data_IF_472771303779
#
_entry.id   IF_472771303779
#
_cell.length_a   1.000
_cell.length_b   1.000
_cell.length_c   1.000
_cell.angle_alpha   90.00
_cell.angle_beta   90.00
_cell.angle_gamma   90.00
#
_symmetry.space_group_name_H-M   'P 1'
#
loop_
_entity.id
_entity.type
_entity.pdbx_description
1 polymer ?
#
# COMPACT_ATOMS: atom_id res chain seq x y z
N UNK A 1 -16.40 20.02 -24.45
CA UNK A 1 -16.99 19.40 -23.02
C UNK A 1 -17.99 20.45 -23.34
N UNK A 2 -19.45 20.49 -23.23
CA UNK A 2 -20.79 21.26 -22.62
C UNK A 2 -20.84 21.45 -21.25
N UNK A 3 -21.15 22.85 -21.28
CA UNK A 3 -21.67 23.73 -20.14
C UNK A 3 -22.58 22.57 -19.55
N UNK A 4 -22.43 22.44 -18.31
CA UNK A 4 -24.48 22.14 -17.66
C UNK A 4 -25.02 23.03 -17.59
N UNK A 5 -26.63 22.60 -18.25
CA UNK A 5 -27.71 23.86 -17.89
C UNK A 5 -27.42 24.83 -16.33
N UNK A 6 -27.12 24.00 -15.37
CA UNK A 6 -27.15 24.61 -13.88
C UNK A 6 -26.09 25.83 -14.32
N UNK A 7 -24.71 25.42 -14.88
CA UNK A 7 -23.58 26.26 -15.02
C UNK A 7 -24.08 27.52 -16.10
N UNK A 8 -24.75 27.33 -16.80
CA UNK A 8 -25.36 28.75 -17.69
C UNK A 8 -26.34 29.59 -17.07
N UNK A 9 -26.96 28.69 -16.08
CA UNK A 9 -28.71 29.44 -15.55
C UNK A 9 -27.57 30.61 -14.62
N UNK A 10 -26.54 30.07 -13.80
CA UNK A 10 -25.73 31.00 -12.84
C UNK A 10 -24.97 31.94 -13.48
N UNK A 11 -24.53 31.71 -14.69
CA UNK A 11 -23.88 33.21 -15.34
C UNK A 11 -24.36 33.94 -15.82
N UNK A 12 -25.90 33.17 -16.18
CA UNK A 12 -26.99 34.18 -16.71
C UNK A 12 -27.50 35.90 -15.68
N UNK A 13 -27.31 35.19 -14.27
CA UNK A 13 -27.61 35.63 -13.16
C UNK A 13 -26.75 36.19 -12.67
N UNK A 14 -25.68 36.16 -13.10
CA UNK A 14 -24.02 37.03 -12.65
C UNK A 14 -24.01 38.16 -13.69
N UNK A 15 -24.45 37.92 -14.59
CA UNK A 15 -24.24 39.07 -15.73
C UNK A 15 -25.68 39.97 -15.39
N UNK A 16 -26.53 39.85 -14.82
CA UNK A 16 -27.97 40.46 -13.87
C UNK A 16 -27.41 41.34 -12.90
N UNK A 17 -26.46 41.14 -12.80
CA UNK A 17 -25.51 42.06 -11.13
C UNK A 17 -26.90 41.15 -9.96
N UNK A 18 -26.85 39.32 -10.29
CA UNK A 18 -27.66 38.81 -9.02
C UNK A 18 -26.78 38.06 -8.36
N UNK A 19 -26.75 37.89 -7.03
CA UNK A 19 -25.60 36.91 -6.37
C UNK A 19 -25.67 35.77 -6.52
N UNK A 20 -24.52 35.15 -6.68
CA UNK A 20 -24.16 33.86 -6.93
C UNK A 20 -24.60 32.84 -5.74
N UNK A 21 -25.16 31.86 -5.74
CA UNK A 21 -25.80 31.18 -4.99
C UNK A 21 -24.09 30.07 -4.27
N UNK A 22 -23.58 30.27 -5.59
CA UNK A 22 -22.02 30.00 -4.68
C UNK A 22 -21.42 30.53 -3.38
N UNK A 23 -21.72 31.89 -3.21
CA UNK A 23 -21.37 32.53 -2.05
C UNK A 23 -22.03 32.06 -1.04
N UNK A 24 -23.64 31.32 -0.47
CA UNK A 24 -23.94 30.69 0.06
C UNK A 24 -23.79 29.40 0.06
N UNK A 25 -23.39 28.75 -0.58
CA UNK A 25 -23.16 27.12 -0.56
C UNK A 25 -22.30 26.35 0.23
N UNK A 26 -21.37 27.65 0.82
CA UNK A 26 -20.10 27.14 1.49
C UNK A 26 -18.69 26.05 0.78
N UNK A 27 -17.91 26.58 1.22
CA UNK A 27 -16.52 25.74 0.84
C UNK A 27 -16.67 24.14 1.66
N UNK A 28 -16.18 23.58 1.08
CA UNK A 28 -15.54 22.25 2.29
C UNK A 28 -13.99 22.64 2.67
N UNK A 29 -13.14 24.13 2.11
CA UNK A 29 -12.64 24.34 2.70
C UNK A 29 -10.67 23.60 2.82
N UNK A 30 -10.74 22.84 1.02
CA UNK A 30 -9.75 21.89 1.38
C UNK A 30 -10.17 20.30 1.68
N UNK A 31 -11.35 20.09 2.62
CA UNK A 31 -11.48 18.72 2.96
C UNK A 31 -12.35 17.99 2.22
N UNK A 32 -11.80 16.79 1.44
CA UNK A 32 -12.14 16.19 0.51
C UNK A 32 -13.09 15.21 1.95
N UNK A 33 -14.07 14.95 1.92
CA UNK A 33 -15.13 13.86 2.74
C UNK A 33 -15.06 12.41 2.68
N UNK A 34 -14.68 12.51 0.93
CA UNK A 34 -14.50 11.26 0.40
C UNK A 34 -13.44 10.39 0.68
N UNK A 35 -11.65 11.05 1.05
CA UNK A 35 -10.46 10.99 1.41
C UNK A 35 -10.48 10.04 2.88
N UNK A 36 -10.83 10.57 3.77
CA UNK A 36 -10.77 10.13 5.06
C UNK A 36 -11.84 9.07 5.68
N UNK A 37 -12.31 8.24 4.41
CA UNK A 37 -12.92 6.80 4.63
C UNK A 37 -12.55 5.81 5.24
N UNK A 38 -12.68 5.51 6.10
CA UNK A 38 -12.30 3.99 6.70
C UNK A 38 -12.07 2.83 6.17
N UNK A 39 -11.27 2.31 5.81
CA UNK A 39 -11.69 1.14 4.86
C UNK A 39 -12.54 0.20 5.52
N UNK A 40 -13.05 -0.43 4.07
CA UNK A 40 -13.98 -1.77 4.41
C UNK A 40 -13.29 -2.61 4.91
N UNK A 41 -14.32 -3.69 5.27
CA UNK A 41 -13.90 -5.44 5.97
C UNK A 41 -13.02 -5.99 4.72
N UNK A 42 -13.41 -5.71 3.88
CA UNK A 42 -12.89 -6.60 2.32
C UNK A 42 -11.64 -6.07 1.92
N UNK A 43 -11.05 -4.53 1.99
CA UNK A 43 -10.15 -3.87 1.51
C UNK A 43 -9.24 -3.81 2.43
N UNK A 44 -9.46 -4.24 3.93
CA UNK A 44 -8.49 -4.42 4.83
C UNK A 44 -7.85 -5.69 4.81
N UNK A 45 -9.00 -6.50 4.24
CA UNK A 45 -8.20 -8.38 4.06
C UNK A 45 -7.42 -8.14 2.72
N UNK A 46 -7.61 -7.57 1.93
CA UNK A 46 -7.21 -7.71 0.53
C UNK A 46 -5.62 -6.85 1.37
N UNK A 47 -5.86 -5.89 1.73
CA UNK A 47 -4.55 -5.36 2.23
C UNK A 47 -3.63 -6.40 2.65
N UNK A 48 -3.83 -6.56 3.79
CA UNK A 48 -3.19 -7.78 4.55
C UNK A 48 -2.81 -8.81 3.67
N UNK A 49 -3.42 -9.02 3.14
CA UNK A 49 -2.92 -10.52 1.91
C UNK A 49 -2.02 -9.98 1.16
N UNK A 50 -2.49 -9.17 0.45
CA UNK A 50 -0.69 -7.76 -0.10
C UNK A 50 0.03 -7.87 0.16
N UNK A 51 0.17 -7.51 1.10
CA UNK A 51 1.14 -6.85 2.18
C UNK A 51 2.07 -8.13 2.73
N UNK A 52 1.14 -8.95 3.19
CA UNK A 52 2.48 -10.10 4.17
C UNK A 52 2.38 -11.24 2.75
N UNK A 53 1.88 -11.15 1.84
CA UNK A 53 2.38 -12.57 0.85
C UNK A 53 3.43 -12.59 0.73
N UNK A 54 4.38 -13.61 1.58
CA UNK A 54 5.19 -14.58 1.39
C UNK A 54 5.42 -15.02 -0.11
N UNK A 55 6.68 -14.99 -0.48
CA UNK A 55 7.13 -15.82 -1.90
C UNK A 55 7.40 -17.46 -1.18
N UNK A 56 6.51 -18.32 -1.93
CA UNK A 56 6.68 -19.62 -1.53
C UNK A 56 8.18 -20.53 -1.86
N UNK A 57 8.94 -19.48 -3.16
CA UNK A 57 9.89 -20.50 -3.43
C UNK A 57 11.10 -20.42 -2.20
N UNK A 58 10.90 -20.17 -0.87
CA UNK A 58 12.03 -20.44 -0.07
C UNK A 58 11.64 -22.24 0.51
N UNK A 59 11.01 -23.05 -0.11
CA UNK A 59 10.33 -24.14 0.27
C UNK A 59 11.26 -24.95 -0.29
N UNK A 60 12.56 -24.62 -1.46
CA UNK A 60 13.26 -25.57 -2.02
C UNK A 60 13.99 -25.83 -1.04
N UNK A 61 13.32 -27.24 -0.65
CA UNK A 61 14.85 -28.68 0.44
C UNK A 61 16.03 -28.42 0.60
N UNK A 62 15.95 -27.29 0.98
CA UNK A 62 17.63 -26.52 1.37
C UNK A 62 18.78 -27.78 1.95
N UNK A 63 18.75 -29.20 1.02
CA UNK A 63 20.09 -30.13 1.60
C UNK A 63 20.91 -29.42 1.68
N UNK A 64 21.25 -29.36 2.53
CA UNK A 64 22.60 -28.42 3.14
C UNK A 64 23.72 -29.51 3.02
N UNK A 65 24.59 -29.76 1.98
CA UNK A 65 25.53 -30.52 2.07
C UNK A 65 26.69 -29.53 2.69
N UNK A 66 26.99 -30.03 4.29
CA UNK A 66 27.71 -29.80 5.16
C UNK A 66 28.88 -30.62 4.80
N UNK A 67 29.73 -30.56 3.79
CA UNK A 67 31.58 -31.09 3.82
C UNK A 67 32.01 -30.63 5.13
N UNK A 68 32.14 -32.01 5.62
CA UNK A 68 32.85 -32.65 7.00
C UNK A 68 34.22 -32.43 6.35
N UNK A 69 34.96 -31.77 6.02
CA UNK A 69 36.35 -31.42 6.30
C UNK A 69 37.08 -32.49 7.00
N UNK A 70 37.26 -33.19 6.47
CA UNK A 70 38.34 -34.48 7.33
C UNK A 70 39.15 -34.03 8.41
N UNK A 71 38.78 -33.70 9.80
CA UNK A 71 39.71 -33.35 10.39
C UNK A 71 40.96 -33.81 10.53
N UNK A 72 42.22 -33.54 10.75
CA UNK A 72 43.33 -34.26 11.05
C UNK A 72 43.27 -34.88 12.27
N UNK A 73 43.42 -36.25 11.87
CA UNK A 73 43.74 -37.61 12.72
C UNK A 73 45.72 -37.04 13.60
N UNK A 74 45.45 -36.10 14.50
CA UNK A 74 46.24 -36.04 15.04
C UNK A 74 46.73 -37.62 15.91
N UNK A 75 48.10 -38.12 15.47
CA UNK A 75 48.56 -39.57 15.85
C UNK A 75 49.16 -39.29 16.74
N UNK A 76 48.53 -39.63 18.24
CA UNK A 76 49.45 -39.47 19.12
C UNK A 76 50.72 -40.94 19.13
N UNK A 77 51.91 -40.51 18.81
CA UNK A 77 52.87 -41.92 19.30
C UNK A 77 53.29 -41.44 20.85
N UNK A 78 52.46 -42.80 20.96
CA UNK A 78 52.36 -43.02 22.70
C UNK A 78 53.59 -43.90 22.78
N UNK A 79 54.49 -43.55 23.79
CA UNK A 79 56.07 -43.53 23.35
C UNK A 79 56.35 -45.06 23.78
N UNK A 80 57.58 -45.33 23.45
CA UNK A 80 58.45 -46.62 23.63
C UNK A 80 58.71 -46.59 25.24
N UNK A 81 58.29 -48.08 25.59
CA UNK A 81 59.46 -48.37 26.79
C UNK A 81 58.77 -50.14 26.81
#
# INVERSE_FOLDING_TARGET
>A
MSISKAKKARMKLEQQGRITPDVLRGSWQGINPVIKRTPTLQEKQAKLNRKHRRNHANYSDGSFCIYRGQQPVFQRIDGAS
#
